data_IF_473887483099
#
_entry.id   IF_473887483099
#
_cell.length_a   1.000
_cell.length_b   1.000
_cell.length_c   1.000
_cell.angle_alpha   90.00
_cell.angle_beta   90.00
_cell.angle_gamma   90.00
#
_symmetry.space_group_name_H-M   'P 1'
#
loop_
_entity.id
_entity.type
_entity.pdbx_description
1 polymer ?
#
# COMPACT_ATOMS: atom_id res chain seq x y z
N UNK A 1 18.19 19.42 -28.07
CA UNK A 1 18.08 17.85 -28.73
C UNK A 1 16.51 17.58 -28.26
N UNK A 2 15.78 17.65 -28.97
CA UNK A 2 13.92 17.15 -29.10
C UNK A 2 14.16 15.47 -28.62
N UNK A 3 13.91 15.18 -27.79
CA UNK A 3 13.33 13.42 -27.80
C UNK A 3 12.03 12.82 -28.35
N UNK A 4 11.74 12.90 -29.59
CA UNK A 4 10.56 12.35 -29.86
C UNK A 4 9.81 11.66 -28.72
N UNK A 5 8.84 11.71 -28.59
CA UNK A 5 7.77 11.51 -27.51
C UNK A 5 7.74 9.79 -28.56
N UNK A 6 7.61 8.77 -27.09
CA UNK A 6 7.20 7.39 -27.76
C UNK A 6 5.99 7.31 -27.64
N UNK A 7 5.23 6.50 -28.65
CA UNK A 7 3.46 6.26 -28.50
C UNK A 7 3.49 4.97 -28.44
N UNK A 8 3.26 4.36 -27.11
CA UNK A 8 2.44 2.83 -26.82
C UNK A 8 1.34 2.28 -27.38
N UNK A 9 0.86 1.62 -28.23
CA UNK A 9 -0.55 1.05 -28.28
C UNK A 9 -0.83 -0.75 -27.60
N UNK A 10 -1.96 -0.68 -26.99
CA UNK A 10 -2.54 -1.73 -26.26
C UNK A 10 -2.00 -3.27 -27.51
N UNK A 11 -1.16 -3.87 -27.35
CA UNK A 11 -1.61 -4.97 -28.59
C UNK A 11 -2.26 -6.32 -28.29
N UNK A 12 -2.40 -6.76 -27.12
CA UNK A 12 -3.41 -7.74 -26.40
C UNK A 12 -3.36 -7.24 -25.02
N UNK A 13 -4.52 -7.93 -24.37
CA UNK A 13 -5.32 -7.82 -23.30
C UNK A 13 -5.29 -9.63 -22.54
N UNK A 14 -4.59 -10.26 -21.49
CA UNK A 14 -5.30 -11.22 -21.30
C UNK A 14 -5.48 -11.46 -19.81
N UNK A 15 -5.81 -12.46 -19.27
CA UNK A 15 -6.20 -12.38 -17.84
C UNK A 15 -4.70 -12.00 -17.10
N UNK A 16 -3.81 -12.87 -17.67
CA UNK A 16 -2.43 -12.52 -16.69
C UNK A 16 -1.73 -11.93 -17.27
N UNK A 17 -1.49 -11.15 -18.65
CA UNK A 17 -0.78 -10.50 -19.49
C UNK A 17 -1.37 -9.19 -20.08
N UNK A 18 -0.52 -8.10 -20.13
CA UNK A 18 -0.74 -6.92 -20.90
C UNK A 18 0.60 -6.65 -22.07
N UNK A 19 -0.01 -6.56 -23.45
CA UNK A 19 1.13 -6.41 -24.24
C UNK A 19 1.10 -4.80 -24.74
N UNK A 20 2.38 -4.09 -25.03
CA UNK A 20 1.93 -2.79 -25.73
C UNK A 20 2.90 -3.35 -26.62
N UNK A 21 2.62 -2.14 -27.56
CA UNK A 21 3.77 -2.10 -28.74
C UNK A 21 4.31 -0.67 -29.30
N UNK A 22 5.75 -0.13 -29.36
CA UNK A 22 6.05 1.16 -29.58
C UNK A 22 6.01 1.77 -31.21
N UNK A 23 5.23 2.36 -31.60
CA UNK A 23 4.87 2.67 -32.70
C UNK A 23 5.65 4.14 -33.20
N UNK A 24 6.58 4.94 -32.49
CA UNK A 24 7.17 6.13 -32.64
C UNK A 24 8.52 6.00 -33.28
N UNK A 25 9.13 4.50 -33.28
CA UNK A 25 10.02 4.28 -34.29
C UNK A 25 9.87 2.39 -34.88
N UNK A 26 9.94 2.22 -35.83
CA UNK A 26 9.88 0.87 -36.96
C UNK A 26 10.71 0.10 -36.29
N UNK A 27 10.15 -0.45 -35.06
CA UNK A 27 10.43 -0.97 -33.80
C UNK A 27 9.62 -2.25 -33.81
N UNK A 28 9.69 -3.64 -33.34
CA UNK A 28 8.92 -4.74 -33.00
C UNK A 28 8.80 -4.45 -31.62
N UNK A 29 9.38 -3.48 -30.88
CA UNK A 29 9.43 -3.99 -29.58
C UNK A 29 8.26 -4.00 -28.79
N UNK A 30 7.42 -5.42 -28.27
CA UNK A 30 6.51 -5.70 -27.29
C UNK A 30 7.17 -5.79 -26.10
N UNK A 31 6.87 -4.97 -25.06
CA UNK A 31 6.78 -4.68 -23.98
C UNK A 31 5.65 -5.77 -23.28
N UNK A 32 5.76 -6.79 -22.42
CA UNK A 32 4.92 -7.73 -22.11
C UNK A 32 5.33 -7.14 -20.17
N UNK A 33 3.94 -6.70 -20.06
CA UNK A 33 3.40 -7.14 -18.68
C UNK A 33 3.02 -8.14 -18.00
N UNK A 34 3.38 -8.95 -17.49
CA UNK A 34 3.21 -9.99 -16.40
C UNK A 34 2.14 -9.60 -15.19
N UNK A 35 0.89 -10.18 -15.08
CA UNK A 35 0.40 -10.53 -13.31
C UNK A 35 0.52 -11.59 -13.11
N UNK A 36 2.08 -11.84 -12.72
CA UNK A 36 2.03 -12.61 -11.11
C UNK A 36 1.11 -13.32 -10.62
N UNK A 37 0.18 -12.77 -10.43
CA UNK A 37 -0.89 -12.79 -9.56
C UNK A 37 -2.00 -13.86 -9.34
N UNK A 38 -2.00 -15.02 -9.01
CA UNK A 38 -3.22 -15.99 -8.60
C UNK A 38 -3.88 -15.17 -7.92
N UNK A 39 -5.26 -14.38 -8.54
CA UNK A 39 -5.88 -14.02 -7.71
C UNK A 39 -6.50 -14.71 -6.52
N UNK A 40 -6.60 -14.48 -5.54
CA UNK A 40 -7.13 -15.06 -3.95
C UNK A 40 -9.13 -15.19 -4.08
N UNK A 41 -9.48 -16.49 -3.62
CA UNK A 41 -10.48 -17.16 -3.91
C UNK A 41 -11.60 -15.86 -3.26
N UNK A 42 -11.32 -15.26 -2.51
CA UNK A 42 -12.18 -14.34 -1.93
C UNK A 42 -11.93 -12.89 -2.00
N UNK A 43 -13.07 -12.10 -2.81
CA UNK A 43 -12.51 -10.60 -2.69
C UNK A 43 -12.64 -9.78 -1.70
N UNK A 44 -12.38 -10.11 -0.78
CA UNK A 44 -12.40 -9.60 0.60
C UNK A 44 -11.51 -9.76 1.20
N UNK A 45 -10.48 -10.94 0.90
CA UNK A 45 -9.10 -11.35 0.97
C UNK A 45 -8.39 -9.91 0.02
N UNK A 46 -8.78 -9.57 -1.05
CA UNK A 46 -7.81 -9.15 -2.10
C UNK A 46 -7.30 -7.72 -1.67
N UNK A 47 -5.82 -7.64 -1.53
CA UNK A 47 -5.50 -5.91 -0.91
C UNK A 47 -5.96 -4.94 -1.88
N UNK A 48 -6.02 -5.20 -3.09
CA UNK A 48 -5.85 -4.22 -3.98
C UNK A 48 -7.36 -4.45 -4.77
N UNK A 49 -8.52 -4.82 -3.99
CA UNK A 49 -10.14 -4.87 -4.58
C UNK A 49 -10.19 -3.38 -3.88
N UNK A 50 -11.13 -2.69 -5.20
CA UNK A 50 -11.64 -1.42 -4.96
C UNK A 50 -12.39 -1.19 -3.61
N UNK A 51 -12.73 -1.81 -2.65
CA UNK A 51 -13.24 -1.65 -1.48
C UNK A 51 -12.20 -1.48 -0.21
N UNK A 52 -11.19 -2.03 -0.44
CA UNK A 52 -10.27 -2.11 0.24
C UNK A 52 -9.30 -0.85 -0.21
N UNK A 53 -9.21 -0.10 -1.13
CA UNK A 53 -8.39 0.88 -1.15
C UNK A 53 -9.34 2.15 -1.08
N UNK A 54 -10.17 2.64 -1.00
CA UNK A 54 -11.28 3.51 -0.34
C UNK A 54 -10.53 4.99 0.68
N UNK A 55 -9.44 4.30 1.48
CA UNK A 55 -8.31 5.16 1.76
C UNK A 55 -7.34 6.09 1.10
N UNK A 56 -7.36 5.66 -0.40
CA UNK A 56 -6.58 6.24 -1.50
C UNK A 56 -6.90 6.85 -2.05
N UNK A 57 -8.64 6.85 -2.35
CA UNK A 57 -9.60 8.09 -2.84
C UNK A 57 -9.45 9.27 -2.15
N UNK A 58 -8.86 10.62 -2.60
CA UNK A 58 -8.92 12.00 -1.71
C UNK A 58 -10.56 12.29 -1.74
N UNK A 59 -10.86 12.39 -0.20
CA UNK A 59 -11.89 13.10 0.01
C UNK A 59 -12.47 14.33 -0.67
N UNK A 60 -13.50 14.57 -0.98
CA UNK A 60 -14.07 15.86 -1.60
C UNK A 60 -14.08 16.67 -0.83
N UNK A 61 -14.17 16.40 0.36
CA UNK A 61 -14.39 18.10 1.47
C UNK A 61 -13.74 17.23 2.93
N UNK A 62 -13.21 18.23 3.79
CA UNK A 62 -12.88 18.22 5.01
C UNK A 62 -12.94 16.87 5.56
N UNK A 63 -12.76 15.69 6.06
CA UNK A 63 -13.16 15.14 6.61
C UNK A 63 -13.17 15.14 8.22
N UNK A 64 -13.69 14.54 8.87
CA UNK A 64 -13.76 14.90 10.63
C UNK A 64 -12.80 14.30 11.11
N UNK A 65 -12.59 14.35 12.73
CA UNK A 65 -11.46 13.71 13.39
C UNK A 65 -11.51 12.15 12.95
N UNK A 66 -12.80 11.51 13.34
CA UNK A 66 -12.89 10.03 13.18
C UNK A 66 -12.86 9.33 11.88
N UNK A 67 -13.11 10.69 10.55
CA UNK A 67 -12.73 9.74 9.32
C UNK A 67 -11.80 9.91 8.83
N UNK A 68 -10.74 11.46 9.47
CA UNK A 68 -9.47 10.80 9.79
C UNK A 68 -8.83 9.76 9.80
N UNK A 69 -9.45 9.05 11.31
CA UNK A 69 -8.93 8.02 12.10
C UNK A 69 -9.55 6.87 11.35
N UNK A 70 -10.65 6.55 10.89
CA UNK A 70 -11.25 5.82 9.75
C UNK A 70 -10.18 5.37 8.73
N UNK A 71 -9.90 6.52 7.93
CA UNK A 71 -8.62 6.69 6.47
C UNK A 71 -7.40 5.90 7.04
N UNK A 72 -7.10 6.59 8.67
CA UNK A 72 -5.76 5.86 8.85
C UNK A 72 -6.08 3.83 9.72
N UNK A 73 -7.34 3.66 9.65
CA UNK A 73 -7.44 2.06 10.06
C UNK A 73 -7.71 1.28 8.83
N UNK A 74 -8.07 2.03 7.67
CA UNK A 74 -8.57 1.43 6.31
C UNK A 74 -6.84 1.08 5.77
N UNK A 75 -5.99 2.47 6.13
CA UNK A 75 -4.43 1.93 5.66
C UNK A 75 -3.82 0.77 6.03
N UNK A 76 -3.88 1.10 7.46
CA UNK A 76 -3.39 -0.37 8.16
C UNK A 76 -4.01 -1.39 7.72
N UNK A 77 -5.30 -1.32 7.41
CA UNK A 77 -6.13 -2.66 7.30
C UNK A 77 -5.73 -3.37 6.09
N UNK A 78 -5.37 -2.23 5.00
CA UNK A 78 -4.74 -2.86 3.92
C UNK A 78 -3.80 -3.26 3.78
N UNK A 79 -2.71 -2.90 4.77
CA UNK A 79 -1.06 -4.11 4.94
C UNK A 79 -1.43 -4.87 5.44
N UNK A 80 -2.20 -5.39 6.47
CA UNK A 80 -2.60 -6.63 6.58
C UNK A 80 -3.34 -7.50 5.79
N UNK A 81 -4.28 -6.84 4.72
CA UNK A 81 -4.35 -7.78 3.67
C UNK A 81 -2.97 -8.01 2.81
N UNK A 82 -2.58 -6.93 2.54
CA UNK A 82 -1.42 -6.73 1.84
C UNK A 82 0.03 -8.50 2.03
N UNK A 83 -0.09 -7.84 3.18
CA UNK A 83 0.91 -9.13 4.01
C UNK A 83 -0.06 -10.79 3.86
N UNK A 84 -0.96 -10.42 4.13
CA UNK A 84 -1.78 -12.15 4.53
C UNK A 84 -1.61 -12.95 2.94
N UNK A 85 -2.17 -11.48 1.90
CA UNK A 85 -1.97 -11.87 0.16
C UNK A 85 -0.55 -12.54 0.26
N UNK A 86 0.66 -11.75 -0.07
CA UNK A 86 1.67 -11.83 0.14
C UNK A 86 2.43 -13.67 0.53
N UNK A 87 1.14 -13.68 1.93
CA UNK A 87 1.56 -15.33 2.49
C UNK A 87 0.81 -16.23 1.61
N UNK A 88 -0.12 -16.10 1.59
CA UNK A 88 -1.26 -17.44 0.48
C UNK A 88 -0.71 -17.50 -0.55
N UNK A 89 0.35 -16.36 -1.27
CA UNK A 89 0.80 -16.71 -2.77
C UNK A 89 2.05 -17.35 -2.49
N UNK A 90 3.02 -17.10 -1.31
CA UNK A 90 4.11 -17.13 -1.09
C UNK A 90 5.34 -16.79 -1.88
N UNK A 91 5.01 -15.40 -1.57
CA UNK A 91 5.74 -14.47 -2.17
C UNK A 91 7.10 -14.32 -2.27
N UNK A 92 8.16 -14.05 -2.58
CA UNK A 92 9.65 -14.64 -1.93
C UNK A 92 9.91 -13.55 -1.90
N UNK A 93 9.50 -12.34 -2.37
CA UNK A 93 9.82 -10.28 -2.81
C UNK A 93 8.54 -9.75 -3.02
N UNK A 94 8.33 -9.01 -1.42
CA UNK A 94 7.67 -7.93 -1.14
C UNK A 94 8.10 -6.57 -1.68
N UNK A 95 7.06 -5.76 -2.64
CA UNK A 95 7.45 -4.57 -2.67
C UNK A 95 6.43 -3.40 -2.42
N UNK A 96 6.72 -2.53 -1.54
CA UNK A 96 5.96 -1.48 -0.86
C UNK A 96 6.41 -0.22 -2.21
N UNK A 97 6.91 -0.44 -2.80
CA UNK A 97 7.02 0.74 -3.91
C UNK A 97 5.59 1.33 -4.75
N UNK A 98 5.41 2.40 -4.51
CA UNK A 98 4.30 3.15 -5.17
C UNK A 98 3.29 2.91 -4.01
N UNK A 99 3.33 2.45 -2.43
CA UNK A 99 2.03 2.40 -1.73
C UNK A 99 2.30 4.12 -1.03
N UNK A 100 1.49 4.62 -0.88
CA UNK A 100 1.17 5.75 -0.20
C UNK A 100 1.15 5.71 1.27
N UNK A 101 2.20 5.95 2.36
CA UNK A 101 2.14 5.61 3.61
C UNK A 101 3.57 6.63 4.52
N UNK A 102 3.16 6.63 5.44
CA UNK A 102 3.71 7.34 6.91
C UNK A 102 4.58 6.05 7.26
N UNK A 103 4.55 4.75 6.78
CA UNK A 103 5.34 3.66 7.41
C UNK A 103 7.09 3.28 6.73
N UNK A 104 8.12 2.89 7.28
CA UNK A 104 8.82 2.01 6.48
C UNK A 104 8.92 0.89 7.12
N UNK A 105 9.12 -0.34 5.99
CA UNK A 105 8.94 -1.32 6.00
C UNK A 105 10.27 -2.27 6.01
N UNK A 106 10.67 -2.98 7.08
CA UNK A 106 11.97 -3.52 6.84
C UNK A 106 11.48 -5.00 7.51
N UNK A 107 12.57 -5.98 6.67
CA UNK A 107 12.63 -7.62 7.32
C UNK A 107 12.48 -7.76 8.96
N UNK A 108 11.22 -7.52 9.47
CA UNK A 108 11.57 -7.79 11.02
C UNK A 108 11.33 -6.10 11.67
N UNK A 109 11.11 -5.40 11.27
CA UNK A 109 10.84 -3.86 11.65
C UNK A 109 9.76 -3.25 10.81
N UNK A 110 8.96 -2.75 12.21
CA UNK A 110 7.98 -1.28 11.31
C UNK A 110 8.90 -0.08 11.61
N UNK A 111 8.30 1.48 11.17
CA UNK A 111 9.20 2.16 11.66
C UNK A 111 8.54 3.54 10.96
N UNK A 112 8.56 4.55 11.19
CA UNK A 112 7.92 5.83 11.33
C UNK A 112 8.55 6.29 10.01
N UNK A 113 8.51 6.98 9.06
CA UNK A 113 9.07 7.93 8.39
C UNK A 113 9.19 8.96 8.94
N UNK A 114 10.45 9.98 9.12
CA UNK A 114 10.55 10.84 8.99
C UNK A 114 9.33 12.09 8.95
N UNK A 115 8.59 13.08 9.64
CA UNK A 115 7.47 14.04 9.38
C UNK A 115 7.85 14.90 7.66
N UNK A 116 9.45 14.93 7.73
CA UNK A 116 9.68 15.61 6.55
C UNK A 116 10.27 14.69 5.26
N UNK A 117 9.73 13.64 5.95
CA UNK A 117 10.01 12.54 4.14
C UNK A 117 8.47 11.96 3.82
N UNK A 118 7.36 12.59 4.81
CA UNK A 118 5.85 12.16 3.90
C UNK A 118 6.12 13.23 2.60
N UNK A 119 6.01 11.85 1.58
CA UNK A 119 5.58 12.12 0.15
C UNK A 119 4.63 12.69 0.00
N UNK A 120 3.88 13.20 -1.54
CA UNK A 120 2.99 13.70 -1.82
C UNK A 120 2.06 13.09 -2.13
N UNK A 121 2.31 11.30 -2.17
CA UNK A 121 1.57 10.43 -2.36
C UNK A 121 0.25 10.09 -0.83
N UNK A 122 1.27 10.03 0.30
CA UNK A 122 0.42 9.99 1.47
C UNK A 122 -0.74 11.15 1.60
N UNK A 123 -0.21 12.62 1.61
CA UNK A 123 -0.41 13.63 1.49
C UNK A 123 -2.54 13.82 0.75
N UNK A 124 -2.03 13.09 -0.52
CA UNK A 124 -2.97 12.77 -1.37
C UNK A 124 -4.08 12.06 -1.24
N UNK A 125 -3.72 11.00 -0.17
CA UNK A 125 -5.06 9.88 0.37
C UNK A 125 -5.71 11.17 1.47
N UNK A 126 -5.38 12.54 1.56
CA UNK A 126 -6.09 13.03 2.96
C UNK A 126 -6.57 14.16 1.81
N UNK A 127 -7.39 15.12 2.38
CA UNK A 127 -8.15 16.30 1.98
C UNK A 127 -7.35 17.17 1.58
N UNK A 128 -6.66 16.74 2.76
CA UNK A 128 -4.79 18.23 2.57
C UNK A 128 -4.30 17.78 3.31
N UNK A 129 -2.71 18.49 3.20
CA UNK A 129 -1.35 18.41 4.39
C UNK A 129 -2.07 18.68 6.05
N UNK A 130 -2.34 19.10 6.78
CA UNK A 130 -3.15 19.46 7.81
C UNK A 130 -4.03 18.10 8.39
N UNK A 131 -4.63 17.42 7.35
CA UNK A 131 -5.43 15.51 8.32
C UNK A 131 -4.84 15.05 7.57
N UNK A 132 -3.84 15.07 7.21
CA UNK A 132 -2.77 14.09 6.71
C UNK A 132 -1.35 13.79 7.65
N UNK A 133 -1.21 15.26 8.20
CA UNK A 133 -0.28 15.33 9.45
C UNK A 133 -1.18 15.11 10.44
N UNK A 134 -2.41 15.23 10.88
CA UNK A 134 -3.30 14.58 12.05
C UNK A 134 -3.67 13.05 11.96
N UNK A 135 -3.53 12.65 10.80
CA UNK A 135 -3.50 11.23 10.75
C UNK A 135 -2.43 10.35 11.20
N UNK A 136 -0.59 11.28 10.75
CA UNK A 136 0.49 10.51 11.03
C UNK A 136 1.02 11.03 12.01
N UNK A 137 0.17 11.67 13.21
CA UNK A 137 0.33 12.05 14.44
C UNK A 137 -0.45 11.21 15.25
N UNK A 138 -1.72 10.72 14.79
CA UNK A 138 -2.34 9.09 15.34
C UNK A 138 -1.87 8.06 15.24
N UNK A 139 -0.76 8.30 14.35
CA UNK A 139 0.00 7.16 13.99
C UNK A 139 1.26 7.04 14.73
N UNK A 140 1.34 8.30 15.02
CA UNK A 140 2.76 8.23 16.07
C UNK A 140 2.74 7.54 17.80
N UNK A 141 1.29 7.91 17.81
CA UNK A 141 0.35 7.48 18.99
C UNK A 141 0.32 5.55 19.27
N UNK A 142 0.34 5.54 17.68
CA UNK A 142 0.20 3.85 18.04
C UNK A 142 1.20 3.41 18.08
N UNK A 143 2.13 3.75 17.01
CA UNK A 143 3.72 3.60 17.55
C UNK A 143 3.80 3.62 18.58
N UNK A 144 3.97 4.54 19.35
CA UNK A 144 4.26 4.24 20.94
C UNK A 144 3.60 3.32 21.65
N UNK A 145 3.00 2.45 21.41
CA UNK A 145 2.27 1.52 22.33
C UNK A 145 3.42 0.00 22.28
N UNK A 146 3.04 -0.65 23.35
CA UNK A 146 3.76 -1.85 23.22
C UNK A 146 3.33 -2.99 22.70
N UNK A 147 4.20 -3.65 21.78
CA UNK A 147 4.14 -4.35 20.98
C UNK A 147 4.51 -5.89 21.52
N UNK A 148 3.70 -7.25 21.33
CA UNK A 148 4.55 -8.51 21.07
C UNK A 148 4.70 -8.59 19.90
N UNK A 149 6.02 -9.39 20.20
CA UNK A 149 6.73 -9.96 19.08
C UNK A 149 6.71 -11.50 19.26
N UNK A 150 6.12 -12.30 18.11
CA UNK A 150 6.03 -13.59 17.88
C UNK A 150 7.92 -14.10 17.97
N UNK A 151 7.63 -15.24 19.31
CA UNK A 151 9.15 -15.75 19.76
C UNK A 151 9.40 -16.74 18.65
N UNK A 152 8.84 -17.54 18.28
CA UNK A 152 8.93 -18.58 17.13
C UNK A 152 9.58 -18.17 15.83
N UNK A 153 10.50 -18.80 15.29
CA UNK A 153 11.39 -18.39 14.60
C UNK A 153 10.46 -18.75 12.91
N UNK A 154 9.35 -17.87 12.68
CA UNK A 154 8.97 -17.74 11.59
C UNK A 154 8.98 -16.62 10.69
N UNK A 155 8.74 -16.26 9.37
CA UNK A 155 9.44 -15.23 8.17
C UNK A 155 8.75 -13.91 8.65
N UNK A 156 10.05 -13.27 8.33
CA UNK A 156 9.75 -11.79 8.56
C UNK A 156 8.44 -11.00 7.99
N UNK A 157 7.70 -11.68 7.13
CA UNK A 157 6.36 -11.63 6.44
C UNK A 157 5.48 -11.30 7.68
N UNK A 158 4.99 -12.85 8.13
CA UNK A 158 4.32 -13.10 9.74
C UNK A 158 4.71 -12.41 10.16
N UNK A 159 5.81 -12.09 11.15
CA UNK A 159 6.10 -10.97 12.26
C UNK A 159 5.41 -10.03 11.95
N UNK A 160 5.90 -8.95 11.22
CA UNK A 160 5.08 -7.46 10.80
C UNK A 160 3.62 -7.79 10.12
N UNK A 161 2.84 -8.89 9.67
CA UNK A 161 1.72 -9.29 10.07
C UNK A 161 1.21 -9.37 11.43
N UNK A 162 1.57 -9.56 12.06
CA UNK A 162 1.50 -10.19 13.46
C UNK A 162 0.95 -8.82 14.35
N UNK A 163 2.17 -7.91 13.67
CA UNK A 163 2.26 -6.26 14.79
C UNK A 163 0.96 -5.61 13.96
N UNK A 164 1.15 -5.61 12.86
CA UNK A 164 0.09 -4.85 11.93
C UNK A 164 -1.15 -4.96 12.92
N UNK A 165 -1.87 -6.45 13.00
CA UNK A 165 -2.88 -6.50 13.47
C UNK A 165 -3.08 -6.05 14.50
N UNK A 166 -2.14 -6.05 15.96
CA UNK A 166 -2.06 -5.07 16.97
C UNK A 166 -1.69 -3.51 16.72
N UNK A 167 -1.87 -3.21 15.45
CA UNK A 167 -1.19 -1.64 15.35
C UNK A 167 -2.98 -1.34 15.29
N UNK A 168 -3.61 -2.10 14.09
CA UNK A 168 -5.27 -1.69 13.97
C UNK A 168 -5.89 -1.70 15.42
N UNK A 169 -5.40 -3.33 16.24
CA UNK A 169 -6.34 -2.84 17.64
C UNK A 169 -5.87 -1.64 18.07
N UNK A 170 -4.82 -1.11 18.31
CA UNK A 170 -4.11 -0.18 19.22
C UNK A 170 -4.78 1.23 18.64
N UNK A 171 -4.58 1.26 17.25
CA UNK A 171 -5.51 2.48 16.72
C UNK A 171 -6.86 2.89 17.50
N UNK A 172 -7.99 1.68 17.54
CA UNK A 172 -9.09 2.05 18.33
C UNK A 172 -9.11 2.66 19.59
N UNK A 173 -7.50 2.42 20.61
CA UNK A 173 -7.34 2.89 21.87
C UNK A 173 -6.58 4.21 22.06
N UNK A 174 -6.80 4.81 20.99
CA UNK A 174 -5.87 5.90 20.60
C UNK A 174 -6.89 7.10 20.41
N UNK A 175 -6.64 8.54 20.78
CA UNK A 175 -7.76 9.77 20.61
C UNK A 175 -6.33 10.38 20.05
#
# INVERSE_FOLDING_TARGET
MGGDRDVYKIASIATDELNVVNKGINSSTVIKFLSSEKALKVMADEPFHINNNQWRIKPAHKETDAEVKLRLKENLQFFVLFYSAAIAKDDRVISFYGLPGCLKWYGGGIYMKDKNELNDEWINCFYNKEQALKAYTLMEKVMDKKYSWPKENIGWVKKNLFVLEQMVKNLDTVN
#
